data_IF_111357447401
#
_entry.id   IF_111357447401
#
_cell.length_a   1.000
_cell.length_b   1.000
_cell.length_c   1.000
_cell.angle_alpha   90.00
_cell.angle_beta   90.00
_cell.angle_gamma   90.00
#
_symmetry.space_group_name_H-M   'P 1'
#
loop_
_entity.id
_entity.type
_entity.pdbx_description
1 polymer ?
#
# COMPACT_ATOMS: atom_id res chain seq x y z
N UNK A 1 25.95 3.25 -2.33
CA UNK A 1 25.66 3.86 -3.56
C UNK A 1 24.73 4.93 -3.33
N UNK A 2 25.04 5.66 -4.12
CA UNK A 2 24.49 7.40 -3.62
C UNK A 2 22.99 6.94 -4.66
N UNK A 3 21.88 7.17 -3.59
CA UNK A 3 20.14 6.59 -4.19
C UNK A 3 19.74 8.07 -4.82
N UNK A 4 19.44 8.59 -6.01
CA UNK A 4 19.12 9.67 -5.91
C UNK A 4 17.46 9.86 -6.09
N UNK A 5 16.82 8.70 -5.93
CA UNK A 5 15.58 8.37 -5.71
C UNK A 5 14.87 8.32 -4.58
N UNK A 6 15.86 7.54 -3.34
CA UNK A 6 15.42 7.51 -1.97
C UNK A 6 15.70 8.09 -1.16
N UNK A 7 15.39 9.15 -0.33
CA UNK A 7 15.68 9.79 0.73
C UNK A 7 15.28 8.93 1.96
N UNK A 8 15.67 9.54 3.19
CA UNK A 8 15.29 8.95 4.51
C UNK A 8 14.08 9.05 4.86
N UNK A 9 13.24 9.71 4.04
CA UNK A 9 11.48 9.54 4.70
C UNK A 9 11.00 7.98 3.79
N UNK A 10 11.64 8.29 2.68
CA UNK A 10 11.40 6.65 2.07
C UNK A 10 11.81 5.48 2.61
N UNK A 11 12.78 5.57 3.13
CA UNK A 11 13.43 4.49 4.09
C UNK A 11 12.68 4.58 5.65
N UNK A 12 12.10 5.64 6.01
CA UNK A 12 11.18 4.97 7.12
C UNK A 12 10.08 4.62 6.50
N UNK A 13 9.44 4.90 5.60
CA UNK A 13 8.29 4.73 5.30
C UNK A 13 8.52 3.09 4.89
N UNK A 14 9.15 2.63 4.05
CA UNK A 14 10.11 1.21 3.77
C UNK A 14 10.26 0.32 5.46
N UNK A 15 10.98 0.73 6.22
CA UNK A 15 10.94 0.12 7.42
C UNK A 15 9.61 -0.05 8.64
N UNK A 16 8.69 1.30 8.13
CA UNK A 16 7.43 0.86 8.27
C UNK A 16 6.39 0.07 8.09
N UNK A 17 6.31 0.22 6.79
CA UNK A 17 5.85 -0.68 6.19
C UNK A 17 5.74 -2.17 6.30
N UNK A 18 7.28 -2.48 5.88
CA UNK A 18 7.96 -3.69 6.28
C UNK A 18 7.49 -4.26 7.95
N UNK A 19 7.83 -3.44 8.78
CA UNK A 19 7.50 -3.71 10.00
C UNK A 19 5.79 -4.14 10.48
N UNK A 20 4.92 -3.35 9.48
CA UNK A 20 3.76 -3.67 10.02
C UNK A 20 3.17 -5.29 9.06
N UNK A 21 3.97 -5.36 7.67
CA UNK A 21 3.59 -6.40 6.83
C UNK A 21 4.34 -7.85 7.38
N UNK A 22 5.54 -8.24 8.17
CA UNK A 22 5.94 -8.81 8.70
C UNK A 22 5.48 -9.31 10.12
N UNK A 23 4.90 -8.33 10.58
CA UNK A 23 3.65 -8.53 12.09
C UNK A 23 2.59 -9.29 12.25
N UNK A 24 2.16 -8.11 11.27
CA UNK A 24 0.70 -8.58 10.78
C UNK A 24 0.00 -9.39 9.80
N UNK A 25 0.76 -9.46 8.71
CA UNK A 25 0.48 -10.04 7.22
C UNK A 25 1.18 -11.26 6.61
N UNK A 26 2.79 -11.22 7.35
CA UNK A 26 3.23 -12.24 6.84
C UNK A 26 2.47 -13.49 7.40
N UNK A 27 2.58 -13.62 8.98
CA UNK A 27 2.29 -14.83 9.43
C UNK A 27 0.90 -15.55 9.27
N UNK A 28 -0.03 -14.58 8.44
CA UNK A 28 -1.43 -15.38 8.13
C UNK A 28 -1.40 -15.34 6.82
N UNK A 29 -0.58 -15.10 5.76
CA UNK A 29 -0.61 -15.56 4.62
C UNK A 29 -1.14 -16.99 3.97
N UNK A 30 -0.65 -17.64 4.09
CA UNK A 30 -0.54 -19.26 4.11
C UNK A 30 -2.24 -19.14 4.16
N UNK A 31 -2.76 -19.02 5.61
CA UNK A 31 -4.19 -19.30 5.97
C UNK A 31 -5.13 -18.89 4.98
N UNK A 32 -4.66 -16.84 4.88
CA UNK A 32 -5.39 -16.49 4.23
C UNK A 32 -6.13 -17.19 2.29
N UNK A 33 -4.72 -17.09 1.63
CA UNK A 33 -4.70 -18.08 0.31
C UNK A 33 -5.64 -19.39 0.68
N UNK A 34 -4.87 -20.04 1.78
CA UNK A 34 -6.24 -21.38 1.79
C UNK A 34 -7.91 -20.79 2.00
N UNK A 35 -8.08 -19.84 2.18
CA UNK A 35 -9.55 -19.83 3.03
C UNK A 35 -10.01 -18.65 1.62
N UNK A 36 -8.90 -18.21 0.95
CA UNK A 36 -8.73 -17.68 -0.53
C UNK A 36 -9.98 -16.18 0.30
N UNK A 37 -9.18 -15.72 1.31
CA UNK A 37 -10.15 -14.61 1.90
C UNK A 37 -8.69 -13.62 2.68
N UNK A 38 -8.83 -12.42 2.56
CA UNK A 38 -8.39 -11.36 2.93
C UNK A 38 -8.97 -10.85 4.28
N UNK A 39 -8.76 -10.99 5.85
CA UNK A 39 -9.73 -10.30 6.43
C UNK A 39 -9.87 -8.72 5.93
N UNK A 40 -11.30 -8.04 6.51
CA UNK A 40 -11.19 -6.81 6.05
C UNK A 40 -10.08 -5.85 7.02
N UNK A 41 -10.38 -6.02 8.14
CA UNK A 41 -9.38 -5.32 9.65
C UNK A 41 -8.12 -4.63 8.77
N UNK A 42 -7.84 -5.99 7.94
CA UNK A 42 -6.58 -5.56 7.30
C UNK A 42 -6.06 -4.28 6.30
N UNK A 43 -7.48 -4.13 5.33
CA UNK A 43 -7.78 -3.05 4.84
C UNK A 43 -7.76 -2.11 5.30
N UNK A 44 -8.87 -1.81 6.65
CA UNK A 44 -8.62 -0.83 7.73
C UNK A 44 -7.65 0.00 8.26
N UNK A 45 -6.85 -1.44 8.60
CA UNK A 45 -5.25 -0.81 8.83
C UNK A 45 -4.56 0.07 8.11
N UNK A 46 -4.29 -0.93 6.92
CA UNK A 46 -3.76 -0.24 5.91
C UNK A 46 -4.56 1.40 5.33
N UNK A 47 -5.78 1.15 5.23
CA UNK A 47 -6.21 2.92 5.44
C UNK A 47 -5.80 3.84 6.70
N UNK A 48 -5.85 3.06 7.49
CA UNK A 48 -5.71 4.03 9.20
C UNK A 48 -4.04 4.46 8.98
N UNK A 49 -3.43 3.75 8.38
CA UNK A 49 -1.80 4.27 7.77
C UNK A 49 -1.23 5.08 7.15
N UNK A 50 -2.41 5.41 6.29
CA UNK A 50 -2.36 6.36 5.24
C UNK A 50 -2.11 5.63 3.73
N UNK A 51 -2.10 3.78 3.66
CA UNK A 51 -0.82 3.41 2.97
C UNK A 51 -2.44 3.28 1.90
N UNK A 52 -3.31 3.44 1.64
CA UNK A 52 -4.34 3.14 0.09
C UNK A 52 -4.49 4.89 0.03
N UNK A 53 -3.76 5.44 0.15
CA UNK A 53 -3.80 6.77 0.46
C UNK A 53 -2.34 7.76 -0.68
N UNK A 54 -1.31 6.95 -1.30
CA UNK A 54 -0.25 7.30 -1.04
C UNK A 54 -0.21 8.80 -1.94
N UNK A 55 -0.43 8.66 -3.05
CA UNK A 55 -0.19 9.97 -4.26
C UNK A 55 -1.67 10.80 -4.48
N UNK A 56 -2.25 10.78 -3.33
CA UNK A 56 -3.65 11.49 -3.15
C UNK A 56 -4.06 12.39 -2.62
N UNK A 57 -4.33 13.78 -3.09
CA UNK A 57 -4.59 14.92 -2.08
C UNK A 57 -5.54 14.71 -0.32
N UNK A 58 -4.45 15.61 0.05
CA UNK A 58 -5.28 15.53 1.83
C UNK A 58 -6.63 15.38 1.76
N UNK A 59 -7.39 16.48 0.91
CA UNK A 59 -8.41 16.80 0.94
C UNK A 59 -9.70 15.55 0.97
N UNK A 60 -9.32 14.40 0.12
CA UNK A 60 -9.65 13.07 -0.01
C UNK A 60 -9.27 12.11 1.22
N UNK A 61 -8.42 12.35 1.90
CA UNK A 61 -8.01 11.69 2.60
C UNK A 61 -6.56 11.01 2.23
N UNK A 62 -5.78 11.51 1.35
CA UNK A 62 -4.72 10.86 0.82
C UNK A 62 -3.13 11.47 1.66
N UNK A 63 -1.99 11.51 1.40
CA UNK A 63 -0.87 12.17 2.04
C UNK A 63 -0.01 12.81 0.62
N UNK A 64 -0.21 12.55 -0.17
CA UNK A 64 0.19 13.82 -1.30
C UNK A 64 1.97 13.19 -1.15
N UNK A 65 2.05 12.13 -1.44
CA UNK A 65 3.48 11.49 -1.50
C UNK A 65 3.84 11.40 -2.66
N UNK A 66 5.18 11.71 -2.93
CA UNK A 66 5.57 11.60 -4.38
C UNK A 66 5.65 9.91 -4.68
N UNK A 67 5.93 9.95 -6.37
CA UNK A 67 5.99 8.45 -6.75
C UNK A 67 6.82 7.60 -6.04
N UNK A 68 8.36 7.56 -5.26
CA UNK A 68 9.05 6.93 -4.54
C UNK A 68 8.50 6.11 -3.69
N UNK A 69 7.44 7.00 -2.89
CA UNK A 69 6.71 6.15 -1.93
C UNK A 69 5.82 4.82 -2.65
N UNK A 70 5.41 5.22 -3.85
CA UNK A 70 4.68 4.13 -4.43
C UNK A 70 5.45 2.72 -4.79
N UNK A 71 6.54 3.34 -5.22
CA UNK A 71 7.45 2.01 -5.32
C UNK A 71 8.26 1.14 -4.27
N UNK A 72 8.31 2.13 -3.31
CA UNK A 72 8.90 1.44 -1.67
C UNK A 72 7.48 0.46 -2.02
N UNK A 73 5.88 1.06 -1.76
CA UNK A 73 4.72 0.21 -1.55
C UNK A 73 5.00 -0.97 -1.96
N UNK A 74 4.87 -1.22 -3.67
CA UNK A 74 5.02 -2.14 -4.48
C UNK A 74 5.77 -3.19 -4.03
N UNK A 75 7.09 -2.94 -3.79
CA UNK A 75 8.62 -3.73 -3.24
C UNK A 75 8.44 -4.32 -1.93
N UNK A 76 7.86 -3.33 -1.02
CA UNK A 76 7.86 -4.00 0.09
C UNK A 76 6.41 -4.85 0.26
N UNK A 77 4.77 -4.64 -0.18
CA UNK A 77 4.06 -5.95 -0.47
C UNK A 77 4.08 -6.83 -1.63
N UNK A 78 5.55 -7.14 -2.11
CA UNK A 78 5.62 -8.01 -3.11
C UNK A 78 6.17 -9.31 -2.45
N UNK A 79 7.36 -8.65 -1.46
CA UNK A 79 8.02 -9.37 -0.67
C UNK A 79 7.31 -10.33 0.68
N UNK A 80 5.62 -10.32 0.20
CA UNK A 80 4.90 -11.13 0.99
C UNK A 80 4.55 -12.79 0.47
N UNK A 81 5.22 -12.49 -1.00
CA UNK A 81 4.98 -13.73 -1.48
C UNK A 81 3.16 -14.05 -1.60
N UNK A 82 2.61 -13.42 -1.84
CA UNK A 82 0.90 -13.65 -2.17
C UNK A 82 0.78 -12.63 -3.51
N UNK A 83 0.39 -13.60 -4.57
CA UNK A 83 -0.48 -12.44 -5.62
C UNK A 83 -1.83 -12.07 -5.33
N UNK A 84 -2.66 -12.83 -4.47
CA UNK A 84 -4.00 -12.34 -4.56
C UNK A 84 -3.41 -10.88 -3.39
N UNK A 85 -2.71 -11.13 -1.95
CA UNK A 85 -2.89 -10.03 -1.35
C UNK A 85 -2.02 -8.95 -1.76
N UNK A 86 -0.87 -9.11 -3.22
CA UNK A 86 -0.77 -8.15 -3.52
C UNK A 86 -1.36 -7.60 -4.69
N UNK A 87 -1.96 -7.99 -5.22
CA UNK A 87 -3.24 -7.94 -6.42
C UNK A 87 -4.08 -6.34 -5.62
N UNK A 88 -4.92 -7.60 -4.32
CA UNK A 88 -5.57 -6.91 -3.57
C UNK A 88 -5.52 -5.26 -3.43
N UNK A 89 -3.81 -4.51 -2.72
CA UNK A 89 -3.76 -3.78 -2.34
C UNK A 89 -3.36 -3.12 -3.28
N UNK A 90 -2.49 -3.42 -4.49
CA UNK A 90 -2.11 -2.87 -5.28
C UNK A 90 -3.39 -2.21 -6.76
N UNK A 91 -4.48 -2.83 -6.88
CA UNK A 91 -5.96 -2.29 -7.86
C UNK A 91 -6.34 -1.45 -7.01
N UNK A 92 -6.44 -1.66 -5.88
CA UNK A 92 -6.72 -0.24 -4.84
C UNK A 92 -6.12 1.27 -5.39
N UNK A 93 -4.44 0.92 -4.99
CA UNK A 93 -4.02 2.01 -4.99
C UNK A 93 -3.74 2.62 -6.46
N UNK A 94 -3.50 1.15 -7.18
CA UNK A 94 -2.99 2.04 -8.77
C UNK A 94 -3.79 1.46 -10.12
N UNK A 95 -5.57 1.11 -9.72
CA UNK A 95 -5.92 0.50 -11.16
C UNK A 95 -7.43 1.74 -10.50
N UNK A 96 -7.91 1.33 -9.26
CA UNK A 96 -9.21 1.89 -9.30
C UNK A 96 -9.36 3.36 -8.54
N UNK A 97 -8.56 3.65 -7.35
CA UNK A 97 -8.81 5.09 -7.09
C UNK A 97 -7.81 5.94 -8.43
N UNK A 98 -6.63 5.16 -9.15
CA UNK A 98 -6.80 6.58 -10.06
C UNK A 98 -7.44 7.03 -11.17
N UNK A 99 -8.68 6.06 -11.51
CA UNK A 99 -9.56 6.45 -12.80
C UNK A 99 -10.40 7.57 -11.75
N UNK A 100 -10.79 7.29 -10.65
CA UNK A 100 -11.94 8.02 -9.83
C UNK A 100 -11.50 9.31 -9.66
N UNK A 101 -9.82 9.27 -9.73
CA UNK A 101 -9.31 10.58 -9.09
C UNK A 101 -9.12 11.44 -10.20
N UNK A 102 -8.88 10.82 -11.44
CA UNK A 102 -9.10 11.35 -12.69
C UNK A 102 -9.86 11.80 -13.39
N UNK A 103 -11.25 11.34 -13.24
CA UNK A 103 -12.78 11.43 -13.98
C UNK A 103 -13.81 11.21 -13.20
N UNK A 104 -13.36 11.09 -11.44
CA UNK A 104 -14.71 11.69 -10.53
C UNK A 104 -15.11 12.37 -10.94
N UNK A 105 -16.52 12.79 -10.63
CA UNK A 105 -17.11 14.41 -10.38
C UNK A 105 -16.56 14.60 -8.61
N UNK A 106 -16.58 15.88 -8.27
CA UNK A 106 -17.19 16.09 -7.13
C UNK A 106 -18.83 16.42 -6.35
N UNK A 107 -19.54 15.83 -7.59
CA UNK A 107 -20.68 15.69 -7.25
C UNK A 107 -21.28 14.45 -6.87
#
# INVERSE_FOLDING_TARGET
MKNYYFNEEHELFRQGLRDFLNKEVVPNIEKWEEEQRIPKEIFKKFGDMGYLGLNYPEKYGGIDADFFYAVVFTEEISKVFSGGFMAAFAVQQFMSSPYLMKHGSDF
#
